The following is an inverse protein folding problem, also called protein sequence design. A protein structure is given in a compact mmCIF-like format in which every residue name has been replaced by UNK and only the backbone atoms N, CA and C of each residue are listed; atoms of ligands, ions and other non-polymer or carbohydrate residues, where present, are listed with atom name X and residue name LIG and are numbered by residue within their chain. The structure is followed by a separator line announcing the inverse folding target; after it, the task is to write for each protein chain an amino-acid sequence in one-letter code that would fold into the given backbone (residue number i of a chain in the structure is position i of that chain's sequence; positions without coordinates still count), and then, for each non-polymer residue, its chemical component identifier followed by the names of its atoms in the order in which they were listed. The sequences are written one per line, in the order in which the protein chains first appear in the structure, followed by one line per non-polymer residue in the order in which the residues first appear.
data_IF_836103862302
#
_entry.id   IF_836103862302
#
_cell.length_a   1.000
_cell.length_b   1.000
_cell.length_c   1.000
_cell.angle_alpha   90.00
_cell.angle_beta   90.00
_cell.angle_gamma   90.00
#
_symmetry.space_group_name_H-M   'P 1'
#
loop_
_entity.id
_entity.type
_entity.pdbx_description
1 polymer ?
#
# COMPACT_ATOMS: atom_id res chain seq x y z
N UNK A 1 0.50 -18.66 -28.93
CA UNK A 1 -1.05 -17.99 -28.13
C UNK A 1 -0.44 -16.85 -27.40
N UNK A 2 -1.50 -15.82 -27.63
CA UNK A 2 -1.29 -14.69 -27.23
C UNK A 2 -2.41 -13.70 -26.45
N UNK A 3 -2.13 -14.17 -25.06
CA UNK A 3 -2.69 -13.59 -23.98
C UNK A 3 -1.55 -12.97 -23.38
N UNK A 4 -2.29 -11.65 -22.89
CA UNK A 4 -3.40 -11.11 -22.35
C UNK A 4 -2.63 -9.42 -22.22
N UNK A 5 -3.78 -8.83 -23.02
CA UNK A 5 -4.35 -7.46 -22.30
C UNK A 5 -4.94 -7.53 -21.48
N UNK A 6 -4.49 -6.82 -20.35
CA UNK A 6 -5.46 -6.86 -19.39
C UNK A 6 -7.07 -6.27 -19.70
N UNK A 7 -8.19 -7.26 -19.48
CA UNK A 7 -9.45 -6.92 -19.76
C UNK A 7 -9.39 -5.76 -18.39
N UNK A 8 -10.29 -5.05 -18.98
CA UNK A 8 -10.51 -3.69 -17.96
C UNK A 8 -11.03 -4.09 -16.74
N UNK A 9 -11.34 -5.05 -16.68
CA UNK A 9 -11.91 -5.82 -15.18
C UNK A 9 -10.88 -5.96 -14.42
N UNK A 10 -9.50 -6.01 -15.04
CA UNK A 10 -8.45 -6.87 -14.39
C UNK A 10 -7.80 -5.62 -13.90
N UNK A 11 -7.83 -4.50 -14.40
CA UNK A 11 -7.49 -3.20 -13.64
C UNK A 11 -8.46 -2.43 -12.84
N UNK A 12 -9.66 -2.39 -13.04
CA UNK A 12 -10.96 -2.20 -12.03
C UNK A 12 -10.47 -3.31 -10.57
N UNK A 13 -10.10 -4.25 -11.01
CA UNK A 13 -10.07 -5.17 -9.57
C UNK A 13 -8.68 -4.80 -8.67
N UNK A 14 -8.05 -4.59 -9.48
CA UNK A 14 -6.33 -3.69 -9.23
C UNK A 14 -6.58 -2.36 -8.31
N UNK A 15 -7.48 -0.89 -8.94
CA UNK A 15 -8.04 -0.08 -8.43
C UNK A 15 -8.95 -0.47 -7.19
N UNK A 16 -9.69 -1.71 -7.02
CA UNK A 16 -10.31 -2.13 -5.93
C UNK A 16 -9.17 -1.94 -4.58
N UNK A 17 -8.59 -3.29 -5.05
CA UNK A 17 -7.56 -3.82 -3.95
C UNK A 17 -6.64 -2.51 -3.54
N UNK A 18 -6.57 -1.53 -4.10
CA UNK A 18 -5.53 -0.29 -3.99
C UNK A 18 -6.24 0.70 -2.84
N UNK A 19 -7.54 1.44 -3.55
CA UNK A 19 -8.57 1.83 -2.57
C UNK A 19 -8.79 1.32 -1.09
N UNK A 20 -8.82 -0.22 -1.32
CA UNK A 20 -8.66 -0.86 0.19
C UNK A 20 -7.78 -0.79 1.23
N UNK A 21 -6.99 -0.74 -0.01
CA UNK A 21 -5.45 -0.51 1.11
C UNK A 21 -5.25 1.06 1.60
N UNK A 22 -5.31 2.00 1.18
CA UNK A 22 -5.75 3.05 1.53
C UNK A 22 -7.03 3.17 2.55
N UNK A 23 -8.05 2.52 2.53
CA UNK A 23 -8.99 2.83 3.68
C UNK A 23 -8.20 2.36 5.57
N UNK A 24 -7.82 1.25 4.69
CA UNK A 24 -7.11 0.33 6.25
C UNK A 24 -5.84 2.18 6.45
N UNK A 25 -4.83 1.92 5.53
CA UNK A 25 -4.14 2.87 6.02
C UNK A 25 -4.72 4.13 6.90
N UNK A 26 -5.89 4.59 6.53
CA UNK A 26 -6.79 5.95 7.09
C UNK A 26 -6.86 5.22 8.39
N UNK A 27 -7.65 4.23 8.79
CA UNK A 27 -8.13 3.62 9.72
C UNK A 27 -6.61 3.44 10.79
N UNK A 28 -5.89 3.07 10.36
CA UNK A 28 -4.46 2.66 10.96
C UNK A 28 -3.87 4.17 11.70
N UNK A 29 -3.92 5.48 10.52
CA UNK A 29 -3.48 6.81 11.05
C UNK A 29 -4.35 6.88 12.34
N UNK A 30 -6.01 7.26 11.82
CA UNK A 30 -7.16 7.76 12.82
C UNK A 30 -6.50 6.77 14.04
N UNK A 31 -6.67 5.51 14.28
CA UNK A 31 -6.48 4.58 15.15
C UNK A 31 -5.05 5.44 16.11
N UNK A 32 -3.99 5.97 15.40
CA UNK A 32 -3.05 6.22 16.09
C UNK A 32 -2.64 7.49 16.68
N UNK A 33 -3.85 8.31 15.44
CA UNK A 33 -3.87 9.82 16.54
C UNK A 33 -5.07 9.70 17.89
N UNK A 34 -5.73 9.03 17.54
CA UNK A 34 -6.12 8.67 18.90
C UNK A 34 -5.99 8.66 19.80
N UNK A 35 -4.80 7.24 19.77
CA UNK A 35 -4.30 6.57 20.84
C UNK A 35 -2.96 7.86 21.05
N UNK A 36 -2.48 8.62 20.34
CA UNK A 36 -1.58 9.48 20.71
C UNK A 36 -2.39 10.72 21.89
N UNK A 37 -3.85 11.22 21.61
CA UNK A 37 -4.51 12.15 21.97
C UNK A 37 -5.11 11.37 23.50
N UNK A 38 -4.48 10.05 23.86
CA UNK A 38 -5.24 9.91 25.01
C UNK A 38 -4.09 9.46 26.19
N UNK A 39 -2.55 9.12 25.24
CA UNK A 39 -2.00 8.98 26.17
C UNK A 39 -1.21 10.55 26.68
N UNK A 40 -1.69 11.64 25.89
CA UNK A 40 -1.26 13.08 26.32
C UNK A 40 -1.93 13.43 27.45
N UNK A 41 -3.25 13.03 27.75
CA UNK A 41 -4.58 13.31 28.64
C UNK A 41 -4.30 12.59 30.22
N UNK A 42 -3.45 11.21 29.77
CA UNK A 42 -2.82 10.16 30.87
C UNK A 42 -1.60 10.26 31.67
N UNK A 43 -1.12 11.21 31.51
CA UNK A 43 0.14 11.45 32.02
C UNK A 43 1.12 10.90 31.71
N UNK A 44 1.29 10.31 30.42
CA UNK A 44 2.20 9.46 29.48
C UNK A 44 2.44 8.20 29.84
N UNK A 45 1.10 7.55 30.65
CA UNK A 45 1.90 6.29 31.15
C UNK A 45 1.27 4.56 30.09
N UNK A 46 1.82 5.11 28.61
CA UNK A 46 1.83 4.15 27.74
C UNK A 46 2.37 3.71 27.14
N UNK A 47 3.53 2.83 27.34
CA UNK A 47 4.97 2.37 26.32
C UNK A 47 4.95 1.94 25.13
N UNK A 48 3.88 2.55 24.20
CA UNK A 48 3.88 2.37 23.01
C UNK A 48 4.66 3.68 22.25
N UNK A 49 5.56 3.71 21.73
CA UNK A 49 6.08 4.77 20.99
C UNK A 49 5.17 5.69 19.78
N UNK A 50 4.69 7.14 20.50
CA UNK A 50 3.42 7.48 19.82
C UNK A 50 3.56 7.60 18.23
N UNK A 51 2.26 7.84 17.01
CA UNK A 51 2.64 8.38 16.38
C UNK A 51 3.26 9.78 15.93
N UNK A 52 4.27 10.24 15.50
CA UNK A 52 4.44 11.93 15.87
C UNK A 52 3.14 12.54 14.53
N UNK A 53 3.48 13.80 14.51
CA UNK A 53 2.66 14.61 13.58
C UNK A 53 3.63 14.43 12.04
N UNK A 54 4.58 14.59 12.21
CA UNK A 54 5.33 14.50 10.59
C UNK A 54 5.28 13.06 9.93
N UNK A 55 4.93 12.00 11.08
CA UNK A 55 4.72 10.66 10.65
C UNK A 55 3.54 10.48 10.26
N UNK A 56 2.45 10.90 10.61
CA UNK A 56 1.34 10.98 10.65
C UNK A 56 0.90 11.49 9.39
N UNK A 57 1.70 12.90 8.80
CA UNK A 57 1.75 13.68 7.72
C UNK A 57 1.91 12.71 6.38
N UNK A 58 2.84 12.02 6.57
CA UNK A 58 3.62 11.38 5.64
C UNK A 58 2.68 10.13 5.04
N UNK A 59 1.95 9.80 6.48
CA UNK A 59 1.22 8.27 5.77
C UNK A 59 -0.19 9.05 5.94
N UNK A 60 -0.23 10.19 5.83
CA UNK A 60 -1.69 10.67 5.16
C UNK A 60 -1.55 11.22 3.47
N UNK A 61 -0.55 11.38 3.46
CA UNK A 61 0.28 11.65 1.66
C UNK A 61 0.21 10.08 0.88
N UNK A 62 0.51 9.39 1.53
CA UNK A 62 0.89 7.99 0.84
C UNK A 62 -0.73 7.53 0.58
N UNK A 63 -1.93 7.96 1.87
CA UNK A 63 -2.50 7.27 1.54
C UNK A 63 -3.73 8.00 0.72
N UNK A 64 -3.34 9.28 0.39
CA UNK A 64 -4.20 10.54 -0.80
C UNK A 64 -3.36 9.77 -2.04
N UNK A 65 -2.72 9.73 -2.08
CA UNK A 65 -1.76 9.22 -3.41
C UNK A 65 -2.21 8.24 -3.73
N UNK A 66 -2.38 6.92 -3.16
CA UNK A 66 -2.59 5.51 -2.87
C UNK A 66 -4.06 6.12 -3.95
N UNK A 67 -5.03 6.67 -3.18
CA UNK A 67 -6.72 6.62 -3.95
C UNK A 67 -6.16 7.83 -5.35
N UNK A 68 -5.57 8.45 -5.20
CA UNK A 68 -5.31 9.44 -6.54
C UNK A 68 -4.77 8.19 -7.92
N UNK A 69 -3.89 7.04 -7.64
CA UNK A 69 -3.63 6.09 -7.98
C UNK A 69 -4.61 5.06 -8.92
N UNK A 70 -5.46 4.65 -7.96
CA UNK A 70 -6.43 4.18 -8.05
C UNK A 70 -7.31 5.03 -8.72
N UNK A 71 -7.80 5.99 -8.62
CA UNK A 71 -8.53 6.66 -9.24
C UNK A 71 -8.34 6.81 -10.74
N UNK A 72 -7.34 6.76 -11.03
CA UNK A 72 -6.21 6.96 -12.13
C UNK A 72 -6.26 5.87 -13.27
N UNK A 73 -6.41 4.26 -12.11
CA UNK A 73 -6.15 3.11 -12.97
C UNK A 73 -7.56 2.78 -13.17
N UNK A 74 -8.69 3.36 -13.14
CA UNK A 74 -10.22 3.33 -12.92
C UNK A 74 -10.76 3.91 -14.57
N UNK A 75 -10.24 5.05 -14.66
CA UNK A 75 -9.83 6.00 -15.59
C UNK A 75 -9.79 5.64 -16.76
N UNK A 76 -8.52 5.04 -17.03
CA UNK A 76 -7.64 4.28 -18.00
C UNK A 76 -7.43 2.82 -17.75
N UNK A 77 -8.51 2.12 -17.28
CA UNK A 77 -8.71 0.48 -17.28
C UNK A 77 -9.04 0.26 -18.94
N UNK A 78 -9.56 0.95 -19.75
CA UNK A 78 -9.53 0.33 -21.20
C UNK A 78 -8.30 0.46 -22.42
N UNK A 79 -7.51 1.13 -21.57
CA UNK A 79 -6.56 1.93 -22.18
C UNK A 79 -5.23 1.44 -21.75
N UNK A 80 -5.04 0.57 -20.63
CA UNK A 80 -3.43 -0.16 -20.06
C UNK A 80 -3.23 -1.68 -20.04
N UNK A 81 -2.38 -1.49 -20.73
CA UNK A 81 -1.31 -3.08 -20.74
C UNK A 81 -0.67 -3.05 -19.49
N UNK A 82 -0.77 -4.56 -19.33
CA UNK A 82 0.06 -4.54 -18.44
C UNK A 82 1.32 -5.59 -18.99
N UNK A 83 1.29 -5.63 -20.35
CA UNK A 83 2.08 -6.40 -21.08
C UNK A 83 3.40 -5.48 -20.51
N UNK A 84 5.02 -6.30 -20.74
CA UNK A 84 6.21 -6.32 -20.38
C UNK A 84 6.83 -5.44 -19.67
N UNK A 85 5.61 -5.30 -18.48
CA UNK A 85 5.68 -5.33 -16.54
C UNK A 85 6.32 -6.09 -15.98
N UNK A 86 6.75 -7.12 -16.72
CA UNK A 86 7.48 -8.92 -15.72
C UNK A 86 6.71 -8.89 -14.42
N UNK A 87 5.82 -8.73 -14.37
CA UNK A 87 4.27 -9.07 -13.26
C UNK A 87 2.83 -9.56 -13.34
N UNK A 88 2.38 -9.97 -12.82
CA UNK A 88 0.83 -10.50 -13.60
C UNK A 88 0.28 -10.51 -12.70
N UNK A 89 -1.04 -10.01 -13.07
CA UNK A 89 -2.52 -9.24 -12.30
C UNK A 89 -2.35 -10.16 -10.83
N UNK A 90 -2.56 -11.34 -11.02
CA UNK A 90 -2.58 -12.19 -9.99
C UNK A 90 -1.40 -11.77 -8.76
N UNK A 91 -0.51 -11.77 -9.05
CA UNK A 91 0.44 -11.63 -8.24
C UNK A 91 0.52 -10.09 -7.68
N UNK A 92 0.03 -9.26 -8.33
CA UNK A 92 -0.47 -8.13 -8.13
C UNK A 92 -0.84 -7.72 -6.55
N UNK A 93 -2.40 -8.73 -7.05
CA UNK A 93 -3.54 -8.71 -6.08
C UNK A 93 -3.12 -9.22 -4.99
N UNK A 94 -2.15 -10.16 -5.27
CA UNK A 94 -2.33 -11.09 -4.38
C UNK A 94 -1.09 -10.41 -3.22
N UNK A 95 -0.36 -9.34 -3.56
CA UNK A 95 0.82 -8.24 -2.34
C UNK A 95 -0.20 -7.40 -2.69
N UNK A 96 -0.95 -6.62 -3.02
CA UNK A 96 -1.83 -5.39 -2.25
C UNK A 96 -2.45 -6.22 -1.58
N UNK A 97 -3.51 -7.52 -1.35
CA UNK A 97 -4.13 -7.90 -0.39
C UNK A 97 -3.03 -8.19 0.72
N UNK A 98 -1.89 -8.69 0.55
CA UNK A 98 -1.12 -9.26 1.40
C UNK A 98 -0.17 -7.90 2.40
N UNK A 99 -0.33 -6.66 1.66
CA UNK A 99 0.44 -5.20 1.83
C UNK A 99 -1.02 -4.47 2.82
N UNK A 100 -1.73 -4.57 2.07
CA UNK A 100 -3.13 -4.28 3.18
C UNK A 100 -3.60 -5.20 4.35
N UNK A 101 -3.42 -6.41 4.75
CA UNK A 101 -3.46 -6.94 5.78
C UNK A 101 -2.65 -7.00 6.70
N UNK A 102 -1.28 -6.25 6.20
CA UNK A 102 -0.04 -5.73 6.95
C UNK A 102 -0.32 -4.57 7.59
N UNK A 103 -1.13 -4.03 6.59
CA UNK A 103 -1.24 -2.36 6.75
C UNK A 103 -2.04 -2.09 8.27
N UNK A 104 -2.98 -3.19 8.64
CA UNK A 104 -4.58 -3.18 9.07
C UNK A 104 -3.63 -3.77 10.53
N UNK A 105 -2.82 -4.73 10.47
CA UNK A 105 -2.15 -5.10 12.17
C UNK A 105 -0.65 -4.08 12.43
N UNK A 106 -0.23 -3.61 11.65
CA UNK A 106 1.11 -3.30 11.96
C UNK A 106 1.55 -2.54 12.97
N UNK A 107 2.03 -2.25 14.24
CA UNK A 107 2.00 -1.22 15.37
C UNK A 107 3.20 0.14 15.02
N UNK A 108 4.01 -0.52 14.35
CA UNK A 108 5.61 -0.03 13.95
C UNK A 108 5.36 1.24 12.46
N UNK A 109 5.37 2.30 12.97
CA UNK A 109 5.21 3.27 12.07
C UNK A 109 5.85 3.25 11.04
N UNK A 110 7.30 3.43 10.79
CA UNK A 110 8.40 2.99 10.35
C UNK A 110 8.00 2.08 9.27
N UNK A 111 7.74 1.29 9.92
CA UNK A 111 7.10 -0.28 8.62
C UNK A 111 6.13 -0.02 8.03
N UNK A 112 5.00 0.66 8.54
CA UNK A 112 3.68 1.51 7.87
C UNK A 112 3.72 1.72 6.72
N UNK A 113 4.97 2.83 6.89
CA UNK A 113 5.12 4.07 6.11
C UNK A 113 6.32 3.46 4.42
N UNK A 114 7.00 2.60 5.40
CA UNK A 114 7.92 1.60 4.51
C UNK A 114 6.55 0.75 3.03
N UNK A 115 5.85 -0.22 3.99
CA UNK A 115 4.95 -0.70 3.16
C UNK A 115 4.35 -0.28 2.05
N UNK A 116 3.77 1.18 3.05
CA UNK A 116 2.41 2.05 2.04
C UNK A 116 3.38 2.91 0.88
N UNK A 117 4.46 3.18 1.05
CA UNK A 117 5.34 3.73 -0.03
C UNK A 117 5.64 2.70 -1.35
N UNK A 118 5.72 1.31 -0.77
CA UNK A 118 6.40 0.51 -1.66
C UNK A 118 5.02 0.33 -2.59
N UNK A 119 3.84 0.00 -1.85
CA UNK A 119 2.65 0.04 -2.62
C UNK A 119 2.17 0.74 -3.45
N UNK A 120 2.60 2.03 -3.01
CA UNK A 120 2.19 3.51 -4.00
C UNK A 120 2.96 3.69 -4.85
N UNK A 121 4.46 3.10 -4.65
CA UNK A 121 5.10 3.30 -5.80
C UNK A 121 5.05 1.94 -6.85
N UNK A 122 4.73 0.87 -6.57
CA UNK A 122 3.92 -0.05 -7.36
C UNK A 122 2.97 0.34 -8.33
N UNK A 123 1.74 1.09 -7.25
CA UNK A 123 0.72 1.66 -8.11
C UNK A 123 1.40 2.78 -9.19
N UNK A 124 2.09 3.75 -8.78
CA UNK A 124 2.40 4.84 -9.75
C UNK A 124 3.26 3.86 -10.78
N UNK A 125 4.02 3.28 -10.69
CA UNK A 125 4.40 2.70 -11.99
C UNK A 125 3.56 1.60 -12.90
N UNK A 126 2.56 1.24 -12.58
CA UNK A 126 1.61 0.55 -13.33
C UNK A 126 0.71 1.66 -13.51
N UNK A 127 0.23 2.52 -12.91
CA UNK A 127 -1.08 3.87 -13.60
C UNK A 127 -0.10 4.79 -14.62
N UNK A 128 1.43 4.43 -14.50
CA UNK A 128 2.28 5.40 -15.42
C UNK A 128 2.76 4.47 -16.76
N UNK A 129 2.02 3.09 -17.04
CA UNK A 129 2.62 2.27 -17.52
C UNK A 129 3.93 2.19 -17.68
N UNK A 130 5.13 2.51 -16.57
CA UNK A 130 6.10 2.21 -16.90
C UNK A 130 7.05 1.10 -16.18
N UNK A 131 7.21 0.11 -17.07
CA UNK A 131 7.96 -0.70 -16.88
C UNK A 131 9.35 -0.69 -16.28
N UNK A 132 10.11 0.01 -16.57
CA UNK A 132 11.42 0.02 -15.85
C UNK A 132 11.33 0.85 -13.93
N UNK A 133 10.01 1.32 -13.90
CA UNK A 133 9.66 1.77 -12.45
C UNK A 133 9.46 1.00 -11.54
N UNK A 134 8.74 -0.36 -11.86
CA UNK A 134 8.50 -1.06 -11.21
C UNK A 134 9.05 -1.89 -10.29
N UNK A 135 10.24 -2.27 -10.94
CA UNK A 135 10.81 -3.53 -10.61
C UNK A 135 11.79 -3.04 -9.14
N UNK A 136 12.17 -2.31 -8.92
CA UNK A 136 12.44 -1.69 -7.45
C UNK A 136 11.52 -2.04 -6.24
N UNK A 137 10.80 -1.48 -6.49
CA UNK A 137 9.84 -0.95 -5.63
C UNK A 137 8.80 -2.45 -5.25
N UNK A 138 8.77 -2.97 -6.12
CA UNK A 138 8.05 -4.47 -6.16
C UNK A 138 9.01 -5.37 -5.59
N UNK A 139 10.18 -5.72 -5.83
CA UNK A 139 11.08 -6.40 -4.65
C UNK A 139 11.65 -6.14 -3.61
N UNK A 140 11.30 -4.09 -3.04
CA UNK A 140 11.07 -3.94 -1.85
C UNK A 140 9.92 -4.20 -1.02
N UNK A 141 8.79 -4.06 -1.90
CA UNK A 141 7.40 -4.68 -1.38
C UNK A 141 7.42 -6.26 -0.77
N UNK A 142 8.21 -6.87 -1.85
CA UNK A 142 7.90 -8.19 -1.51
C UNK A 142 8.88 -8.88 -0.44
N UNK A 143 9.91 -8.11 0.19
CA UNK A 143 11.04 -8.49 1.07
C UNK A 143 10.63 -7.60 2.48
N UNK A 144 9.92 -6.92 2.32
CA UNK A 144 9.29 -6.31 3.88
C UNK A 144 8.08 -7.03 3.96
N UNK A 145 6.99 -7.59 3.14
CA UNK A 145 5.91 -8.43 3.56
C UNK A 145 6.54 -10.10 3.99
N UNK A 146 7.91 -10.60 3.36
CA UNK A 146 8.57 -11.63 3.43
C UNK A 146 9.10 -11.81 5.17
N UNK A 147 9.84 -10.22 5.31
CA UNK A 147 10.33 -10.57 6.94
C UNK A 147 9.51 -10.38 7.42
N UNK A 148 8.48 -9.60 7.74
CA UNK A 148 7.36 -9.61 8.45
C UNK A 148 6.15 -10.75 8.69
N UNK A 149 6.21 -11.90 7.74
CA UNK A 149 5.40 -13.09 7.51
C UNK A 149 6.45 -13.86 8.46
N UNK A 150 7.54 -13.91 8.48
CA UNK A 150 8.97 -14.53 9.19
C UNK A 150 8.84 -14.30 10.75
N UNK A 151 8.58 -12.99 10.95
CA UNK A 151 8.54 -12.85 12.54
C UNK A 151 7.17 -12.76 12.82
N UNK A 152 6.44 -13.28 12.23
CA UNK A 152 4.85 -13.29 13.11
C UNK A 152 4.77 -14.95 13.17
N UNK A 153 5.47 -15.77 12.18
CA UNK A 153 5.96 -17.10 12.60
C UNK A 153 6.96 -17.39 13.56
N UNK A 154 7.33 -17.06 14.54
CA UNK A 154 8.64 -17.14 15.45
C UNK A 154 8.13 -17.10 16.52
#
# INVERSE_FOLDING_TARGET
MSLTAALPHDLETLADSLSASADELHQRIMRGIRQQQRLEGNNGKGGAAPLTHGAAQALFENEVALRQQANSLYVDAASHSLEGMGVTLPELLRLAGEARETIRRIERVKELAGISADLLAVAAAIAAARPEHLAAPLESLKKQLAARHARESA
#
